data_IF_276299444016
#
_entry.id   IF_276299444016
#
_cell.length_a   1.000
_cell.length_b   1.000
_cell.length_c   1.000
_cell.angle_alpha   90.00
_cell.angle_beta   90.00
_cell.angle_gamma   90.00
#
_symmetry.space_group_name_H-M   'P 1'
#
loop_
_entity.id
_entity.type
_entity.pdbx_description
1 polymer ?
#
# COMPACT_ATOMS: atom_id res chain seq x y z
N UNK A 1 -8.03 2.60 -9.89
CA UNK A 1 -7.49 2.69 -8.55
C UNK A 1 -7.47 3.67 -7.79
N UNK A 2 -8.16 4.16 -6.84
CA UNK A 2 -8.22 5.33 -5.98
C UNK A 2 -7.50 4.68 -5.06
N UNK A 3 -6.48 5.55 -3.92
CA UNK A 3 -6.77 5.14 -2.88
C UNK A 3 -7.22 6.09 -1.20
N UNK A 4 -7.60 5.67 -0.55
CA UNK A 4 -8.04 6.60 0.66
C UNK A 4 -6.96 6.27 1.86
N UNK A 5 -6.59 7.31 1.91
CA UNK A 5 -5.58 6.92 3.03
C UNK A 5 -6.15 8.03 4.53
N UNK A 6 -6.56 6.89 5.49
CA UNK A 6 -7.46 7.53 6.31
C UNK A 6 -6.50 8.80 6.74
N UNK A 7 -7.17 9.21 8.22
CA UNK A 7 -6.23 10.46 9.02
C UNK A 7 -4.74 9.96 10.06
N UNK A 8 -5.17 9.00 10.43
CA UNK A 8 -4.36 8.40 11.08
C UNK A 8 -2.91 7.64 10.58
N UNK A 9 -3.15 6.85 9.20
CA UNK A 9 -2.11 6.38 7.63
C UNK A 9 -1.64 8.06 7.44
N UNK A 10 -2.02 9.24 7.33
CA UNK A 10 -1.50 9.82 7.02
C UNK A 10 -0.92 10.56 7.83
N UNK A 11 -0.93 10.92 8.99
CA UNK A 11 -0.24 11.00 9.94
C UNK A 11 1.12 10.43 10.35
N UNK A 12 0.74 9.01 10.00
CA UNK A 12 1.93 8.24 10.56
C UNK A 12 2.70 8.00 9.22
N UNK A 13 2.70 8.00 7.97
CA UNK A 13 3.19 7.98 6.77
C UNK A 13 4.42 9.52 6.83
N UNK A 14 3.51 10.88 7.11
CA UNK A 14 4.57 11.64 7.31
C UNK A 14 5.56 12.38 8.06
N UNK A 15 5.73 10.83 8.96
CA UNK A 15 7.15 10.75 9.75
C UNK A 15 8.18 10.51 9.31
N UNK A 16 7.80 9.66 7.92
CA UNK A 16 9.13 9.78 6.95
C UNK A 16 9.30 10.28 6.48
N UNK A 17 10.48 10.87 5.50
CA UNK A 17 10.86 11.18 4.30
C UNK A 17 11.72 10.53 3.23
N UNK A 18 11.04 10.91 2.09
CA UNK A 18 10.95 10.24 0.79
C UNK A 18 11.96 10.86 -0.26
N UNK A 19 13.28 9.96 -0.21
CA UNK A 19 13.88 10.39 -1.54
C UNK A 19 13.46 10.63 -2.83
N UNK A 20 14.24 11.31 -3.95
CA UNK A 20 13.98 11.26 -5.16
C UNK A 20 12.99 9.58 -5.77
N UNK A 21 12.62 9.96 -6.04
CA UNK A 21 11.52 9.25 -7.32
C UNK A 21 11.22 8.02 -6.00
N UNK A 22 11.26 8.10 -5.10
CA UNK A 22 10.60 7.03 -3.66
C UNK A 22 9.13 7.15 -3.34
N UNK A 23 8.57 6.63 -3.07
CA UNK A 23 7.39 6.56 -2.27
C UNK A 23 6.79 5.87 -1.56
N UNK A 24 5.92 5.68 -1.09
CA UNK A 24 5.06 4.26 -0.32
C UNK A 24 4.68 2.97 -1.45
N UNK A 25 4.96 2.14 -1.46
CA UNK A 25 4.73 1.17 -2.21
C UNK A 25 3.68 -0.08 -1.77
N UNK A 26 2.65 -0.17 -2.45
CA UNK A 26 1.36 -0.92 -1.79
C UNK A 26 2.04 -2.11 -3.27
N UNK A 27 1.85 -3.31 -2.21
CA UNK A 27 2.48 -4.65 -3.47
C UNK A 27 1.03 -5.81 -3.21
N UNK A 28 0.64 -6.05 -3.97
CA UNK A 28 -0.80 -7.53 -3.81
C UNK A 28 0.45 -8.38 -4.98
N UNK A 29 0.44 -9.12 -4.62
CA UNK A 29 1.37 -10.86 -5.33
C UNK A 29 0.58 -11.64 -5.62
N UNK A 30 0.24 -12.15 -6.42
CA UNK A 30 -0.55 -13.86 -6.13
C UNK A 30 0.68 -15.04 -6.57
N UNK A 31 0.24 -15.08 -5.14
CA UNK A 31 1.20 -16.52 -5.24
C UNK A 31 0.44 -17.98 -4.68
N UNK A 32 -0.52 -18.14 -5.45
CA UNK A 32 -1.43 -18.91 -5.77
C UNK A 32 -1.26 -20.44 -5.23
N UNK A 33 -1.12 -20.34 -3.86
CA UNK A 33 -0.84 -21.83 -2.86
C UNK A 33 -2.01 -22.11 -2.28
N UNK A 34 -2.34 -23.56 -1.89
CA UNK A 34 -3.59 -24.37 -1.62
C UNK A 34 -4.02 -23.41 -0.27
N UNK A 35 -3.76 -22.50 0.48
CA UNK A 35 -4.25 -22.08 1.43
C UNK A 35 -3.62 -20.31 1.63
N UNK A 36 -3.34 -19.53 0.90
CA UNK A 36 -3.14 -18.76 0.51
C UNK A 36 -2.94 -18.17 -1.05
N UNK A 37 -4.28 -17.47 -1.51
CA UNK A 37 -4.17 -16.75 -2.78
C UNK A 37 -3.21 -15.67 -3.22
N UNK A 38 -2.89 -14.55 -2.04
CA UNK A 38 -2.23 -13.44 -2.20
C UNK A 38 -1.09 -13.03 -1.19
N UNK A 39 -0.17 -11.98 -1.31
CA UNK A 39 0.97 -11.94 0.23
C UNK A 39 0.89 -10.26 -0.54
N UNK A 40 0.88 -9.31 0.52
CA UNK A 40 0.51 -8.15 0.33
C UNK A 40 1.75 -7.65 1.53
N UNK A 41 2.19 -6.20 1.19
CA UNK A 41 3.12 -5.66 1.50
C UNK A 41 3.01 -3.95 1.30
N UNK A 42 3.91 -3.60 2.18
CA UNK A 42 4.15 -2.00 2.22
C UNK A 42 5.14 -1.71 2.40
N UNK A 43 5.53 -1.00 1.55
CA UNK A 43 7.20 -0.65 1.74
C UNK A 43 7.59 1.17 1.07
N UNK A 44 8.59 1.34 1.63
CA UNK A 44 9.31 2.89 0.79
C UNK A 44 10.37 2.10 -0.08
N UNK A 45 9.79 2.60 -1.47
CA UNK A 45 10.72 1.88 -2.68
C UNK A 45 10.85 2.93 -3.56
N UNK A 46 11.65 2.84 -4.73
CA UNK A 46 11.78 3.42 -5.76
C UNK A 46 10.77 3.23 -6.64
N UNK A 47 9.77 4.07 -7.69
CA UNK A 47 9.46 4.08 -8.13
C UNK A 47 10.47 3.15 -9.26
N UNK A 48 9.14 2.11 -10.52
CA UNK A 48 9.99 1.49 -11.13
C UNK A 48 8.92 1.40 -12.25
N UNK A 49 9.41 0.71 -13.41
CA UNK A 49 9.07 0.49 -14.50
C UNK A 49 7.85 0.44 -14.53
N UNK A 50 6.49 0.20 -15.11
CA UNK A 50 5.47 -0.23 -14.84
C UNK A 50 4.83 0.09 -13.47
N UNK A 51 4.95 0.90 -12.86
CA UNK A 51 4.36 1.86 -11.77
C UNK A 51 3.45 2.70 -12.16
N UNK A 52 2.09 2.65 -11.29
CA UNK A 52 1.69 4.31 -11.56
C UNK A 52 1.97 4.94 -9.83
N UNK A 53 2.45 6.14 -10.15
CA UNK A 53 2.24 7.27 -9.00
C UNK A 53 0.79 8.18 -9.11
N UNK A 54 0.41 7.99 -6.98
CA UNK A 54 -0.20 8.61 -6.70
C UNK A 54 -0.14 9.30 -5.78
N UNK A 55 -0.31 10.49 -5.58
CA UNK A 55 -0.22 11.57 -4.73
C UNK A 55 -1.46 11.80 -3.71
N UNK A 56 -1.61 10.99 -2.60
CA UNK A 56 -2.39 11.33 -1.84
C UNK A 56 -2.15 12.19 -0.61
N UNK A 57 -2.45 13.17 -0.20
CA UNK A 57 -2.41 14.07 1.01
C UNK A 57 -1.50 14.23 1.10
N UNK A 58 -0.09 15.00 -0.10
CA UNK A 58 1.44 14.64 -0.29
C UNK A 58 2.16 13.62 -0.72
N UNK A 59 1.32 12.65 -0.07
CA UNK A 59 2.36 11.25 0.02
C UNK A 59 2.37 10.51 -1.58
N UNK A 60 3.64 10.29 -1.85
CA UNK A 60 3.46 9.73 -3.21
C UNK A 60 3.23 8.04 -2.61
N UNK A 61 2.65 7.39 -3.60
CA UNK A 61 2.18 6.37 -3.69
C UNK A 61 2.50 5.32 -5.10
N UNK A 62 3.23 4.06 -4.78
CA UNK A 62 3.55 3.35 -5.57
C UNK A 62 2.94 2.10 -6.29
N UNK A 63 2.56 1.70 -7.16
CA UNK A 63 1.29 0.74 -7.43
C UNK A 63 1.82 0.24 -8.80
N UNK A 64 1.96 -1.08 -9.03
CA UNK A 64 2.78 -1.76 -10.35
C UNK A 64 1.09 -1.90 -11.15
N UNK A 65 0.75 -2.39 -12.01
CA UNK A 65 -0.14 -2.88 -12.86
C UNK A 65 -0.46 -4.34 -12.41
N UNK A 66 0.39 -5.08 -12.14
CA UNK A 66 0.29 -6.49 -11.66
C UNK A 66 -0.73 -6.23 -9.83
N UNK A 67 -0.19 -5.59 -9.53
CA UNK A 67 -0.98 -5.37 -7.85
C UNK A 67 -1.95 -4.39 -8.18
N UNK A 68 -2.27 -4.04 -9.12
CA UNK A 68 -3.20 -3.05 -9.54
C UNK A 68 -4.67 -4.18 -9.81
N UNK A 69 -4.08 -4.87 -10.79
CA UNK A 69 -4.66 -6.30 -11.32
C UNK A 69 -4.93 -7.52 -10.20
N UNK A 70 -4.53 -7.23 -8.80
CA UNK A 70 -5.18 -7.43 -7.41
C UNK A 70 -5.97 -7.10 -6.76
N UNK A 71 -6.15 -5.88 -7.16
CA UNK A 71 -6.75 -4.77 -5.88
C UNK A 71 -7.86 -4.74 -6.34
N UNK A 72 -8.91 -3.98 -5.82
CA UNK A 72 -9.81 -3.16 -6.59
C UNK A 72 -9.99 -1.88 -6.52
N UNK A 73 -10.34 -1.37 -7.47
CA UNK A 73 -10.37 -0.17 -7.66
C UNK A 73 -10.37 0.78 -6.41
N UNK A 74 -11.34 1.12 -5.69
CA UNK A 74 -11.01 1.99 -4.40
C UNK A 74 -10.66 0.75 -3.14
N UNK A 75 -9.35 1.01 -3.08
CA UNK A 75 -8.52 0.68 -1.85
C UNK A 75 -8.70 1.84 -0.11
N UNK A 76 -8.84 1.47 0.77
CA UNK A 76 -8.47 1.95 1.77
C UNK A 76 -7.06 1.61 2.60
N UNK A 77 -6.40 2.92 3.09
CA UNK A 77 -5.16 2.72 4.13
C UNK A 77 -5.15 3.09 5.44
N UNK A 78 -5.56 2.38 6.58
CA UNK A 78 -5.59 2.77 7.86
C UNK A 78 -4.34 2.44 8.71
N UNK A 79 -4.18 3.11 9.86
CA UNK A 79 -2.90 2.71 10.81
C UNK A 79 -4.04 2.49 12.33
N UNK A 80 -2.87 1.72 13.10
CA UNK A 80 -3.66 1.51 14.28
C UNK A 80 -2.07 1.73 14.82
N UNK A 81 -1.60 2.28 15.85
CA UNK A 81 -0.51 2.17 16.56
C UNK A 81 -0.15 0.89 17.80
N UNK A 82 -0.93 -0.45 17.39
CA UNK A 82 -1.15 -1.74 18.51
C UNK A 82 -0.91 -2.45 16.91
N UNK A 83 -1.21 -2.30 15.75
CA UNK A 83 -1.90 -3.51 14.98
C UNK A 83 -1.24 -2.82 13.70
N UNK A 84 -0.49 -1.77 13.50
CA UNK A 84 0.26 -1.55 12.19
C UNK A 84 -0.64 -1.15 11.63
N UNK A 85 -0.44 -1.15 9.74
CA UNK A 85 -1.15 -0.66 8.82
C UNK A 85 -2.37 -1.77 8.12
N UNK A 86 -3.38 -1.44 8.09
CA UNK A 86 -4.64 -2.32 7.68
C UNK A 86 -5.13 -1.68 5.85
N UNK A 87 -4.79 -2.68 5.27
CA UNK A 87 -5.66 -3.01 3.73
C UNK A 87 -6.47 -3.30 3.62
N UNK A 88 -7.84 -2.47 3.43
CA UNK A 88 -9.21 -2.51 2.96
C UNK A 88 -9.36 -2.57 1.29
N UNK A 89 -10.57 -3.11 0.65
CA UNK A 89 -11.48 -2.39 -0.09
C UNK A 89 -12.73 -2.21 0.28
N UNK A 90 -14.17 -2.02 -0.36
CA UNK A 90 -15.48 -2.22 0.40
C UNK A 90 -15.79 -3.87 0.09
N UNK A 91 -14.91 -4.71 -0.33
CA UNK A 91 -15.71 -5.92 -0.83
C UNK A 91 -15.04 -7.05 0.21
N UNK A 92 -13.61 -6.27 0.36
CA UNK A 92 -12.84 -7.51 1.37
C UNK A 92 -11.86 -6.44 2.65
N UNK A 93 -10.79 -7.32 3.47
CA UNK A 93 -9.77 -6.54 4.12
C UNK A 93 -8.63 -7.95 3.86
N UNK A 94 -7.82 -6.88 2.70
CA UNK A 94 -6.68 -7.72 2.17
C UNK A 94 -5.83 -7.85 3.50
N UNK A 95 -5.15 -7.12 4.03
CA UNK A 95 -4.59 -7.31 5.11
C UNK A 95 -4.47 -6.50 6.44
N UNK A 96 -4.43 -7.36 7.55
CA UNK A 96 -3.83 -6.29 8.80
C UNK A 96 -2.50 -6.70 9.13
N UNK A 97 -1.90 -5.33 10.15
CA UNK A 97 -0.73 -6.09 10.44
C UNK A 97 0.66 -5.85 9.46
N UNK A 98 0.16 -4.90 8.87
CA UNK A 98 1.24 -4.60 7.81
C UNK A 98 2.21 -3.34 8.27
N UNK A 99 3.56 -3.55 8.19
CA UNK A 99 4.74 -3.06 8.84
C UNK A 99 4.83 -1.95 7.56
N UNK A 100 5.88 -1.06 7.78
CA UNK A 100 6.18 -0.36 6.71
C UNK A 100 8.01 -0.40 6.87
N UNK A 101 8.41 -0.84 5.82
CA UNK A 101 9.44 -1.26 6.04
C UNK A 101 10.41 -0.38 4.77
N UNK A 102 11.84 -0.07 4.84
CA UNK A 102 12.42 0.79 3.69
C UNK A 102 13.12 -0.40 3.14
N UNK A 103 12.63 -0.55 1.85
CA UNK A 103 13.32 -1.70 0.89
C UNK A 103 15.17 -0.80 -0.02
#
# INVERSE_FOLDING_TARGET
>A
MNINVKPAAVAELKKYEFGENEGVRIESIFIGSCSIASEYHLRIDRKKEGDDLFTVSGIPFLVSKESQENLHDHIALDFNPAMGYKLTSAEETYRYNLKLERA
#
